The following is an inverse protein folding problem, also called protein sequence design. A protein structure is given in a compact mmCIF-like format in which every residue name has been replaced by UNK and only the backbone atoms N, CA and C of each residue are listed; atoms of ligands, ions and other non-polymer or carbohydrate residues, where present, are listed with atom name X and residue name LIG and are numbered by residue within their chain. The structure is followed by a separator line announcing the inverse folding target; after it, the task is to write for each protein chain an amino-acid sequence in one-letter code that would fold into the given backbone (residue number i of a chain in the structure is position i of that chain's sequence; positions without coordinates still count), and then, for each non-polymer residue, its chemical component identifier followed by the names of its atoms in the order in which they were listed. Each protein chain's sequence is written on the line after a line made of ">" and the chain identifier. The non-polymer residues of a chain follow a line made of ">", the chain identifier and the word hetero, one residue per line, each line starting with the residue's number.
data_IF_498195240090
#
_entry.id   IF_498195240090
#
_cell.length_a   1.000
_cell.length_b   1.000
_cell.length_c   1.000
_cell.angle_alpha   90.00
_cell.angle_beta   90.00
_cell.angle_gamma   90.00
#
_symmetry.space_group_name_H-M   'P 1'
#
loop_
_entity.id
_entity.type
_entity.pdbx_description
1 polymer ?
#
# COMPACT_ATOMS: atom_id res chain seq x y z
N UNK A 1 53.26 -51.67 0.79
CA UNK A 1 52.30 -52.73 1.78
C UNK A 1 51.68 -51.26 2.50
N UNK A 2 50.35 -50.95 2.02
CA UNK A 2 49.14 -52.26 1.40
C UNK A 2 47.99 -51.68 2.86
N UNK A 3 47.21 -50.42 2.61
CA UNK A 3 46.00 -50.82 3.14
C UNK A 3 45.09 -49.62 2.77
N UNK A 4 43.98 -50.11 2.04
CA UNK A 4 42.49 -50.38 1.80
C UNK A 4 41.78 -48.90 1.78
N UNK A 5 41.22 -48.82 0.31
CA UNK A 5 40.67 -48.05 0.23
C UNK A 5 39.47 -49.07 -0.06
N UNK A 6 37.89 -48.71 -0.04
CA UNK A 6 36.45 -49.18 -0.26
C UNK A 6 35.84 -48.40 0.77
N UNK A 7 34.25 -48.83 0.72
CA UNK A 7 33.80 -47.65 -0.57
C UNK A 7 31.92 -47.28 0.33
N UNK A 8 31.48 -46.92 -0.70
CA UNK A 8 29.97 -46.33 -0.31
C UNK A 8 29.51 -45.30 0.17
N UNK A 9 29.50 -44.12 -0.35
CA UNK A 9 28.30 -43.32 0.01
C UNK A 9 27.14 -43.83 -1.74
N UNK A 10 26.16 -44.30 -1.28
CA UNK A 10 24.80 -44.44 -2.17
C UNK A 10 24.08 -42.74 -1.98
N UNK A 11 24.11 -42.17 -2.87
CA UNK A 11 23.72 -41.10 -3.15
C UNK A 11 22.18 -41.15 -3.36
N UNK A 12 21.12 -41.31 -2.51
CA UNK A 12 19.42 -41.36 -3.53
C UNK A 12 19.18 -40.15 -3.62
N UNK A 13 18.47 -40.07 -4.83
CA UNK A 13 18.06 -39.13 -5.45
C UNK A 13 16.36 -39.23 -5.06
N UNK A 14 15.97 -38.14 -3.88
CA UNK A 14 14.49 -38.15 -3.55
C UNK A 14 13.92 -37.66 -4.95
N UNK A 15 13.29 -38.55 -5.42
CA UNK A 15 12.32 -38.15 -6.75
C UNK A 15 11.16 -37.80 -6.16
N UNK A 16 10.84 -36.33 -6.16
CA UNK A 16 8.95 -35.96 -5.84
C UNK A 16 8.89 -36.34 -7.13
N UNK A 17 7.57 -36.55 -7.28
CA UNK A 17 7.01 -36.63 -8.08
C UNK A 17 5.83 -35.78 -8.18
N UNK A 18 5.70 -34.63 -9.26
CA UNK A 18 5.27 -33.68 -9.27
C UNK A 18 3.66 -33.81 -10.48
N UNK A 19 2.82 -34.55 -9.60
CA UNK A 19 1.62 -35.13 -10.57
C UNK A 19 0.91 -33.43 -10.69
N UNK A 20 1.03 -33.39 -12.08
CA UNK A 20 0.93 -32.09 -12.34
C UNK A 20 -0.79 -32.59 -13.30
N UNK A 21 -1.64 -32.95 -12.91
CA UNK A 21 -3.01 -33.18 -13.50
C UNK A 21 -3.54 -31.80 -14.54
N UNK A 22 -2.62 -31.94 -15.67
CA UNK A 22 -3.11 -31.27 -17.05
C UNK A 22 -5.00 -31.65 -17.01
N UNK A 23 -5.60 -31.08 -16.68
CA UNK A 23 -7.30 -31.11 -17.40
C UNK A 23 -7.47 -30.44 -18.67
N UNK A 24 -7.53 -30.63 -19.44
CA UNK A 24 -7.15 -29.56 -20.92
C UNK A 24 -8.74 -30.52 -20.86
N UNK A 25 -10.00 -29.41 -20.39
CA UNK A 25 -11.60 -29.88 -21.20
C UNK A 25 -11.40 -28.10 -21.59
N UNK A 26 -11.80 -28.86 -23.38
CA UNK A 26 -12.30 -27.61 -23.84
C UNK A 26 -13.91 -27.15 -23.35
N UNK A 27 -14.35 -25.70 -23.53
CA UNK A 27 -15.70 -25.45 -23.93
C UNK A 27 -15.78 -24.03 -24.79
N UNK A 28 -16.03 -24.69 -26.03
CA UNK A 28 -16.71 -23.38 -26.63
C UNK A 28 -17.78 -22.96 -26.56
N UNK A 29 -17.83 -21.52 -25.96
CA UNK A 29 -19.43 -21.02 -25.58
C UNK A 29 -19.33 -19.44 -25.71
N UNK A 30 -20.24 -19.12 -26.60
CA UNK A 30 -20.38 -17.72 -27.35
C UNK A 30 -21.28 -16.80 -26.19
N UNK A 31 -20.34 -15.63 -25.80
CA UNK A 31 -21.13 -13.83 -25.87
C UNK A 31 -19.82 -13.50 -25.07
N UNK A 32 -19.72 -12.27 -25.32
CA UNK A 32 -18.80 -11.42 -25.20
C UNK A 32 -19.69 -10.85 -23.98
N UNK A 33 -19.81 -11.23 -22.53
CA UNK A 33 -20.22 -10.76 -21.41
C UNK A 33 -18.92 -9.78 -21.02
N UNK A 34 -19.03 -8.80 -20.82
CA UNK A 34 -17.59 -7.83 -19.72
C UNK A 34 -17.69 -8.67 -18.99
N UNK A 35 -16.35 -9.25 -18.90
CA UNK A 35 -15.93 -9.94 -17.81
C UNK A 35 -15.75 -8.80 -16.78
N UNK A 36 -16.84 -8.90 -15.50
CA UNK A 36 -16.21 -7.96 -14.57
C UNK A 36 -15.21 -8.46 -13.85
N UNK A 37 -14.03 -7.76 -13.93
CA UNK A 37 -12.79 -8.22 -13.39
C UNK A 37 -12.50 -8.90 -12.40
N UNK A 38 -12.68 -10.03 -12.17
CA UNK A 38 -12.01 -10.64 -11.49
C UNK A 38 -10.51 -10.08 -10.25
N UNK A 39 -10.50 -8.93 -11.18
CA UNK A 39 -8.77 -8.30 -11.09
C UNK A 39 -8.54 -7.72 -9.96
N UNK A 40 -9.21 -6.91 -8.93
CA UNK A 40 -8.79 -6.47 -7.94
C UNK A 40 -9.17 -6.90 -6.91
N UNK A 41 -10.71 -7.01 -6.68
CA UNK A 41 -10.87 -8.04 -5.15
C UNK A 41 -10.23 -9.19 -4.97
N UNK A 42 -10.54 -9.87 -6.05
CA UNK A 42 -9.78 -11.45 -6.34
C UNK A 42 -8.23 -11.50 -5.44
N UNK A 43 -7.53 -10.44 -6.33
CA UNK A 43 -5.77 -10.18 -6.23
C UNK A 43 -5.92 -9.42 -4.98
N UNK A 44 -6.82 -8.91 -4.15
CA UNK A 44 -6.55 -8.34 -2.43
C UNK A 44 -6.58 -9.56 -1.73
N UNK A 45 -7.65 -10.16 -1.64
CA UNK A 45 -8.07 -11.60 -0.99
C UNK A 45 -7.07 -12.58 -1.40
N UNK A 46 -6.56 -12.91 -2.29
CA UNK A 46 -5.86 -13.94 -2.66
C UNK A 46 -4.39 -13.42 -1.71
N UNK A 47 -3.49 -11.68 -1.76
CA UNK A 47 -2.59 -11.84 -1.75
C UNK A 47 -2.65 -11.43 -0.24
N UNK A 48 -4.30 -11.25 0.52
CA UNK A 48 -3.97 -11.31 2.15
C UNK A 48 -4.31 -12.80 2.24
N UNK A 49 -4.81 -14.02 1.74
CA UNK A 49 -4.55 -14.80 1.97
C UNK A 49 -2.62 -15.11 2.05
N UNK A 50 -2.01 -15.03 1.40
CA UNK A 50 -1.08 -15.31 1.33
C UNK A 50 -0.19 -14.76 2.47
N UNK A 51 -0.57 -13.57 3.03
CA UNK A 51 -0.16 -12.83 4.18
C UNK A 51 -0.19 -13.62 5.12
N UNK A 52 -1.53 -14.37 5.60
CA UNK A 52 -2.29 -15.02 6.59
C UNK A 52 -1.17 -16.10 6.29
N UNK A 53 -0.40 -16.77 5.32
CA UNK A 53 0.40 -18.17 5.13
C UNK A 53 1.75 -18.03 5.30
N UNK A 54 2.25 -16.92 5.20
CA UNK A 54 3.51 -16.06 5.82
C UNK A 54 3.62 -15.97 7.27
N UNK A 55 2.42 -15.18 7.91
CA UNK A 55 2.82 -15.39 9.28
C UNK A 55 2.42 -16.52 10.37
N UNK A 56 1.46 -17.84 9.38
CA UNK A 56 1.53 -18.96 10.06
C UNK A 56 3.47 -19.60 10.36
N UNK A 57 3.86 -19.65 9.17
CA UNK A 57 5.07 -20.08 8.52
C UNK A 57 6.23 -18.83 9.05
N UNK A 58 6.16 -18.12 9.81
CA UNK A 58 6.91 -16.92 10.59
C UNK A 58 6.76 -17.49 12.23
N UNK A 59 5.20 -17.79 12.51
CA UNK A 59 5.26 -18.72 13.97
C UNK A 59 6.31 -19.55 14.59
N UNK A 60 6.06 -20.66 13.29
CA UNK A 60 6.67 -21.75 13.00
C UNK A 60 8.44 -21.49 13.31
N UNK A 61 8.67 -20.52 12.59
CA UNK A 61 10.19 -20.19 12.58
C UNK A 61 10.70 -19.33 14.04
N UNK A 62 9.75 -18.77 14.67
CA UNK A 62 9.92 -18.30 16.05
C UNK A 62 9.89 -19.49 16.81
N UNK A 63 8.83 -20.45 17.08
CA UNK A 63 9.45 -21.29 17.85
C UNK A 63 10.67 -22.54 17.54
N UNK A 64 11.14 -22.27 16.29
CA UNK A 64 12.38 -23.30 15.73
C UNK A 64 13.60 -22.40 16.69
N UNK A 65 13.52 -21.09 16.46
CA UNK A 65 14.38 -20.27 16.77
C UNK A 65 14.78 -20.40 18.68
N UNK A 66 12.97 -20.31 19.13
CA UNK A 66 13.79 -20.77 20.80
C UNK A 66 13.80 -21.94 21.04
N UNK A 67 13.50 -22.87 20.48
CA UNK A 67 13.93 -24.53 20.60
C UNK A 67 15.54 -24.02 20.35
N UNK A 68 16.44 -23.70 19.37
CA UNK A 68 17.82 -23.53 19.05
C UNK A 68 18.35 -22.95 20.17
N UNK A 69 17.51 -21.75 21.07
CA UNK A 69 18.03 -21.09 21.41
C UNK A 69 18.20 -21.82 23.03
N UNK A 70 17.05 -22.40 23.41
CA UNK A 70 16.99 -23.33 24.59
C UNK A 70 18.53 -24.27 24.89
N UNK A 71 18.37 -25.15 23.34
CA UNK A 71 19.46 -26.23 23.23
C UNK A 71 20.77 -25.29 23.93
N UNK A 72 20.91 -24.48 23.16
CA UNK A 72 22.19 -23.74 23.41
C UNK A 72 22.61 -22.95 24.63
N UNK A 73 21.75 -22.60 25.60
CA UNK A 73 21.61 -22.49 27.01
C UNK A 73 22.14 -23.50 27.60
N UNK A 74 21.61 -24.75 27.46
CA UNK A 74 21.50 -25.83 28.17
C UNK A 74 23.21 -26.50 27.88
N UNK A 75 23.45 -26.31 26.63
CA UNK A 75 25.05 -26.47 26.38
C UNK A 75 25.90 -25.93 27.24
N UNK A 76 25.50 -24.83 27.25
CA UNK A 76 26.96 -22.97 27.47
C UNK A 76 26.30 -23.52 29.31
N UNK A 77 25.30 -23.68 29.84
CA UNK A 77 24.83 -24.01 31.41
C UNK A 77 26.11 -25.30 31.57
N UNK A 78 25.73 -26.42 30.68
CA UNK A 78 26.54 -27.83 31.01
C UNK A 78 28.40 -27.40 31.27
N UNK A 79 28.09 -26.57 30.03
CA UNK A 79 29.76 -26.25 29.94
C UNK A 79 30.50 -25.50 31.20
N UNK A 80 30.12 -24.85 31.49
CA UNK A 80 30.17 -24.33 32.54
C UNK A 80 30.14 -25.31 34.06
N UNK A 81 29.31 -26.22 34.82
CA UNK A 81 29.34 -27.05 35.18
C UNK A 81 30.57 -27.93 35.27
N UNK A 82 30.50 -28.32 33.89
CA UNK A 82 32.02 -29.42 33.87
C UNK A 82 33.46 -28.63 33.57
N UNK A 83 33.42 -27.55 33.35
CA UNK A 83 35.00 -26.54 34.01
C UNK A 83 34.97 -26.67 34.96
N UNK A 84 33.65 -26.17 35.99
CA UNK A 84 34.35 -26.66 37.48
C UNK A 84 34.51 -27.68 38.44
N UNK A 85 33.83 -28.85 37.40
CA UNK A 85 34.45 -30.20 37.65
C UNK A 85 35.96 -30.25 37.81
N UNK A 86 36.39 -29.85 36.58
CA UNK A 86 37.33 -30.08 36.08
C UNK A 86 38.69 -29.19 37.37
N UNK A 87 38.21 -28.16 37.07
CA UNK A 87 39.31 -27.15 38.11
C UNK A 87 39.50 -28.29 39.67
N UNK A 88 37.78 -28.33 40.29
CA UNK A 88 37.78 -29.45 41.41
C UNK A 88 38.65 -30.77 41.25
N UNK A 89 38.84 -31.26 40.44
CA UNK A 89 39.30 -32.46 40.27
C UNK A 89 41.07 -32.31 39.83
N UNK A 90 41.49 -31.32 39.38
CA UNK A 90 43.26 -30.23 38.79
C UNK A 90 43.75 -30.10 40.58
N UNK A 91 42.79 -30.27 41.53
CA UNK A 91 43.57 -29.93 42.77
C UNK A 91 43.32 -30.99 43.88
N UNK A 92 42.95 -32.12 43.16
CA UNK A 92 42.60 -33.30 43.70
C UNK A 92 44.08 -34.02 43.91
N UNK A 93 44.83 -34.22 44.68
CA UNK A 93 46.16 -35.58 44.33
C UNK A 93 45.71 -36.99 44.21
N UNK A 94 44.36 -37.34 44.35
CA UNK A 94 44.53 -38.80 43.42
C UNK A 94 44.62 -39.32 42.47
N UNK A 95 45.17 -40.47 42.02
CA UNK A 95 45.90 -40.97 41.11
C UNK A 95 44.43 -41.51 39.83
N UNK A 96 43.49 -41.67 40.59
CA UNK A 96 41.91 -42.01 40.04
C UNK A 96 41.21 -40.63 39.25
N UNK A 97 42.46 -39.14 39.41
CA UNK A 97 41.50 -37.88 38.76
C UNK A 97 42.08 -37.64 37.45
N UNK A 98 43.16 -38.83 37.08
CA UNK A 98 43.66 -38.59 35.24
C UNK A 98 42.96 -39.33 34.41
N UNK A 99 42.24 -40.47 34.80
CA UNK A 99 40.95 -40.85 34.06
C UNK A 99 39.42 -40.33 34.05
N UNK A 100 39.18 -39.27 35.11
CA UNK A 100 38.47 -38.57 35.63
C UNK A 100 38.33 -37.16 34.57
N UNK A 101 39.91 -37.17 34.56
CA UNK A 101 39.94 -36.04 33.70
C UNK A 101 39.81 -35.96 32.35
N UNK A 102 39.92 -37.04 31.69
CA UNK A 102 40.02 -37.73 29.95
C UNK A 102 38.41 -37.56 29.86
N UNK A 103 37.74 -38.55 30.79
CA UNK A 103 36.20 -38.81 30.34
C UNK A 103 35.53 -37.08 30.48
N UNK A 104 35.72 -36.40 31.35
CA UNK A 104 35.10 -34.67 31.42
C UNK A 104 36.04 -33.93 30.52
N UNK A 105 36.56 -34.56 29.58
CA UNK A 105 37.65 -33.65 28.23
C UNK A 105 36.73 -34.22 27.09
N UNK A 106 36.13 -35.50 27.35
CA UNK A 106 35.24 -35.92 26.27
C UNK A 106 33.91 -35.01 26.36
N UNK A 107 33.64 -34.87 27.26
CA UNK A 107 32.14 -34.50 27.95
C UNK A 107 32.21 -32.87 27.27
N UNK A 108 33.36 -31.64 27.53
CA UNK A 108 33.54 -30.60 27.50
C UNK A 108 33.36 -30.77 25.64
N UNK A 109 34.00 -31.57 24.76
CA UNK A 109 34.15 -31.07 23.45
C UNK A 109 32.32 -31.58 23.02
N UNK A 110 31.93 -32.60 23.41
CA UNK A 110 30.74 -33.06 23.25
C UNK A 110 29.51 -32.16 23.20
N UNK A 111 29.41 -30.89 24.65
CA UNK A 111 29.01 -29.94 24.52
C UNK A 111 29.26 -28.55 24.14
N UNK A 112 30.65 -28.54 23.98
CA UNK A 112 30.81 -26.97 23.41
C UNK A 112 30.43 -27.87 21.24
N UNK A 113 30.53 -28.85 21.16
CA UNK A 113 29.96 -29.18 19.69
C UNK A 113 27.94 -29.37 19.87
N UNK A 114 28.05 -29.25 20.98
CA UNK A 114 26.78 -29.26 21.48
C UNK A 114 25.91 -27.55 21.24
N UNK A 115 26.73 -26.63 21.64
CA UNK A 115 26.84 -25.38 21.70
C UNK A 115 26.96 -24.81 20.82
N UNK A 116 27.64 -25.00 19.37
CA UNK A 116 27.91 -24.73 18.40
C UNK A 116 26.77 -25.02 17.30
N UNK A 117 26.35 -26.05 17.20
CA UNK A 117 25.31 -26.67 16.70
C UNK A 117 24.16 -26.05 17.42
N UNK A 118 23.97 -25.24 18.45
CA UNK A 118 22.71 -24.53 19.00
C UNK A 118 22.92 -23.21 18.04
N UNK A 119 24.24 -22.80 18.28
CA UNK A 119 24.18 -21.37 17.63
C UNK A 119 23.71 -21.36 16.05
N UNK A 120 24.43 -21.80 14.83
CA UNK A 120 24.42 -22.71 13.54
C UNK A 120 22.52 -22.54 13.81
N UNK A 121 21.88 -23.09 14.40
CA UNK A 121 20.36 -23.13 14.00
C UNK A 121 20.04 -21.96 14.64
N UNK A 122 20.23 -21.26 15.55
CA UNK A 122 19.99 -19.91 16.32
C UNK A 122 20.10 -18.97 14.96
N UNK A 123 21.43 -18.45 14.07
CA UNK A 123 21.46 -17.88 13.35
C UNK A 123 20.58 -18.33 11.80
N UNK A 124 20.29 -19.53 11.59
CA UNK A 124 19.34 -19.82 9.94
C UNK A 124 17.91 -19.60 10.46
N UNK A 125 17.75 -19.93 11.78
CA UNK A 125 15.97 -19.39 12.41
C UNK A 125 16.04 -18.12 11.80
N UNK A 126 16.96 -17.34 12.62
CA UNK A 126 16.93 -15.56 12.40
C UNK A 126 16.68 -15.50 10.91
N UNK A 127 17.92 -15.68 10.29
CA UNK A 127 17.96 -15.33 8.83
C UNK A 127 16.77 -16.17 7.97
N UNK A 128 15.83 -16.79 8.39
CA UNK A 128 14.00 -17.53 8.07
C UNK A 128 13.33 -16.29 8.92
N UNK A 129 13.62 -15.79 9.41
CA UNK A 129 12.61 -14.90 10.52
C UNK A 129 12.64 -13.63 9.60
N UNK A 130 13.56 -13.13 9.60
CA UNK A 130 14.03 -12.20 8.59
C UNK A 130 13.34 -12.03 7.21
N UNK A 131 13.09 -13.03 6.49
CA UNK A 131 12.84 -13.02 4.95
C UNK A 131 11.97 -13.25 4.85
N UNK A 132 10.65 -14.02 6.11
CA UNK A 132 9.35 -13.54 6.34
C UNK A 132 9.40 -12.44 6.34
N UNK A 133 9.62 -11.98 7.52
CA UNK A 133 9.17 -10.53 7.79
C UNK A 133 9.30 -9.18 6.89
N UNK A 134 10.17 -9.45 5.54
CA UNK A 134 10.44 -8.59 4.48
C UNK A 134 9.42 -9.21 3.27
N UNK A 135 9.60 -10.36 3.06
CA UNK A 135 8.10 -10.74 2.21
C UNK A 135 6.67 -10.23 2.83
N UNK A 136 6.33 -10.50 3.99
CA UNK A 136 5.07 -9.92 4.77
C UNK A 136 4.79 -8.61 4.61
N UNK A 137 5.98 -7.58 5.04
CA UNK A 137 6.21 -5.85 4.54
C UNK A 137 5.35 -5.51 3.06
N UNK A 138 6.14 -6.76 1.81
CA UNK A 138 6.13 -6.21 0.83
C UNK A 138 4.78 -6.78 0.07
N UNK A 139 4.05 -7.84 0.43
CA UNK A 139 2.88 -8.22 0.67
C UNK A 139 2.03 -7.14 0.61
N UNK A 140 2.29 -6.76 2.02
CA UNK A 140 0.80 -5.69 2.99
C UNK A 140 1.04 -4.20 1.71
N UNK A 141 2.07 -3.35 1.19
CA UNK A 141 2.29 -2.89 0.68
C UNK A 141 1.52 -2.93 -0.97
N UNK A 142 1.70 -3.95 -1.18
CA UNK A 142 0.90 -4.51 -2.97
C UNK A 142 -0.48 -4.33 -2.58
N UNK A 143 -1.25 -4.89 -1.38
CA UNK A 143 -2.31 -5.08 -0.62
C UNK A 143 -2.99 -3.13 -0.79
N UNK A 144 -1.95 -2.32 0.07
CA UNK A 144 -2.63 -0.67 -0.04
C UNK A 144 -2.38 -0.29 -1.07
N UNK A 145 -1.22 -0.44 -2.39
CA UNK A 145 -1.54 -0.11 -3.22
C UNK A 145 -2.67 -0.38 -4.39
N UNK A 146 -3.56 -1.79 -4.13
CA UNK A 146 -4.07 -2.01 -5.03
C UNK A 146 -5.37 -1.72 -4.50
N UNK A 147 -5.67 -1.65 -2.92
CA UNK A 147 -7.06 -0.86 -2.14
C UNK A 147 -6.86 0.81 -2.13
N UNK A 148 -5.78 1.48 -2.99
CA UNK A 148 -5.99 2.97 -3.09
C UNK A 148 -6.08 2.95 -4.28
N UNK A 149 -5.29 1.96 -5.09
CA UNK A 149 -6.19 2.24 -6.68
C UNK A 149 -7.72 1.86 -7.05
N UNK A 150 -8.21 1.07 -6.32
CA UNK A 150 -10.06 0.79 -6.34
C UNK A 150 -10.00 1.89 -5.93
N UNK A 151 -9.76 2.40 -4.09
CA UNK A 151 -10.67 3.87 -4.07
C UNK A 151 -10.49 4.76 -4.89
N UNK A 152 -9.36 4.82 -5.62
CA UNK A 152 -9.46 6.00 -6.65
C UNK A 152 -10.07 5.66 -7.76
N UNK A 153 -10.39 4.54 -8.61
CA UNK A 153 -11.38 4.28 -9.25
C UNK A 153 -13.00 4.40 -8.73
N UNK A 154 -13.30 4.03 -7.63
CA UNK A 154 -14.75 4.04 -7.07
C UNK A 154 -15.04 5.80 -6.70
N UNK A 155 -14.28 6.71 -6.52
CA UNK A 155 -14.40 7.98 -6.12
C UNK A 155 -13.42 8.66 -7.11
N UNK A 156 -13.60 8.47 -8.79
CA UNK A 156 -12.77 9.16 -9.47
C UNK A 156 -13.25 11.10 -9.38
N UNK A 157 -14.20 11.63 -8.63
CA UNK A 157 -14.18 13.08 -8.35
C UNK A 157 -13.62 13.46 -6.92
N UNK A 158 -13.17 12.29 -6.27
CA UNK A 158 -12.79 13.02 -4.60
C UNK A 158 -11.61 13.46 -5.09
N UNK A 159 -11.37 15.13 -4.64
CA UNK A 159 -10.00 15.87 -4.45
C UNK A 159 -10.09 17.15 -4.67
N UNK A 160 -8.97 17.60 -5.55
CA UNK A 160 -8.82 19.16 -5.18
C UNK A 160 -8.72 18.94 -6.82
N UNK A 161 -9.57 20.08 -7.60
CA UNK A 161 -9.70 20.71 -8.60
C UNK A 161 -9.70 22.27 -9.10
N UNK A 162 -8.37 22.53 -10.08
CA UNK A 162 -8.30 24.39 -10.61
C UNK A 162 -9.32 23.80 -11.34
N UNK A 163 -10.64 24.70 -11.55
CA UNK A 163 -11.39 25.18 -12.34
C UNK A 163 -11.54 26.93 -13.19
N UNK A 164 -11.54 26.65 -14.33
CA UNK A 164 -12.11 27.94 -15.08
C UNK A 164 -13.22 27.80 -15.57
N UNK A 165 -13.93 28.92 -15.66
CA UNK A 165 -15.44 29.51 -16.35
C UNK A 165 -15.04 30.34 -17.27
N UNK A 166 -15.56 29.96 -18.83
CA UNK A 166 -16.00 30.61 -19.51
C UNK A 166 -17.63 31.09 -20.23
N UNK A 167 -17.46 32.49 -20.80
CA UNK A 167 -16.84 33.44 -20.94
C UNK A 167 -16.56 34.44 -20.04
N UNK A 168 -16.80 34.30 -18.79
CA UNK A 168 -16.84 35.26 -17.85
C UNK A 168 -15.44 35.25 -16.96
N UNK A 169 -14.31 33.85 -17.43
CA UNK A 169 -12.97 34.42 -17.00
C UNK A 169 -12.44 33.94 -15.88
N UNK A 170 -13.73 33.43 -15.00
CA UNK A 170 -13.46 33.15 -13.23
C UNK A 170 -12.89 31.98 -13.47
N UNK A 171 -11.61 31.79 -12.46
CA UNK A 171 -10.95 30.60 -12.29
C UNK A 171 -10.61 30.78 -10.53
N UNK A 172 -10.73 29.08 -9.93
CA UNK A 172 -10.73 29.13 -8.71
C UNK A 172 -10.20 27.57 -8.52
N UNK A 173 -11.09 26.76 -7.83
CA UNK A 173 -10.24 25.87 -6.89
C UNK A 173 -11.73 25.09 -6.55
N UNK A 174 -11.77 23.94 -6.59
CA UNK A 174 -13.02 23.16 -5.92
C UNK A 174 -12.40 21.79 -5.34
N UNK A 175 -12.70 21.86 -3.70
CA UNK A 175 -12.77 20.79 -3.16
C UNK A 175 -13.52 19.41 -3.28
N UNK A 176 -13.76 18.88 -4.01
CA UNK A 176 -15.16 17.71 -4.13
C UNK A 176 -14.34 16.30 -3.26
N UNK A 177 -16.16 15.76 -3.10
CA UNK A 177 -15.79 14.61 -2.05
C UNK A 177 -16.99 13.72 -2.53
N UNK A 178 -16.77 12.74 -3.25
CA UNK A 178 -17.56 11.54 -3.98
C UNK A 178 -18.02 10.78 -2.57
N UNK A 179 -19.16 10.59 -2.60
CA UNK A 179 -19.69 8.86 -1.87
C UNK A 179 -21.08 8.66 -2.73
N UNK A 180 -20.32 7.34 -3.49
CA UNK A 180 -21.09 6.93 -4.16
C UNK A 180 -21.68 8.03 -5.50
N UNK A 181 -22.80 7.88 -5.55
CA UNK A 181 -22.99 8.78 -6.95
C UNK A 181 -23.31 10.24 -6.37
N UNK A 182 -23.36 10.51 -4.88
CA UNK A 182 -23.42 11.78 -4.41
C UNK A 182 -22.48 12.27 -4.54
N UNK A 183 -21.94 14.22 -4.56
CA UNK A 183 -21.00 15.18 -4.76
C UNK A 183 -21.26 15.97 -4.08
N UNK A 184 -20.51 16.82 -2.85
CA UNK A 184 -20.21 17.38 -1.77
C UNK A 184 -18.96 17.97 -2.14
N UNK A 185 -18.51 19.18 -2.02
CA UNK A 185 -17.51 20.15 -1.71
C UNK A 185 -17.41 21.54 -1.29
N UNK A 186 -16.89 22.25 -1.79
CA UNK A 186 -16.68 23.45 -1.45
C UNK A 186 -15.85 24.38 -2.27
N UNK A 187 -15.84 25.61 -2.87
CA UNK A 187 -15.49 26.40 -3.97
C UNK A 187 -14.69 27.77 -3.21
N UNK A 188 -13.72 27.91 -3.90
CA UNK A 188 -13.07 29.46 -3.77
C UNK A 188 -12.78 29.71 -5.16
N UNK A 189 -13.64 31.19 -5.89
CA UNK A 189 -12.92 31.30 -7.06
C UNK A 189 -12.72 32.88 -6.89
N UNK A 190 -12.20 33.43 -7.88
CA UNK A 190 -12.16 35.00 -8.30
C UNK A 190 -13.12 35.29 -9.11
N UNK A 191 -13.66 36.24 -9.25
CA UNK A 191 -14.45 36.85 -10.20
C UNK A 191 -13.59 37.58 -11.02
N UNK A 192 -14.18 36.84 -12.13
CA UNK A 192 -13.63 37.29 -13.32
C UNK A 192 -13.97 38.78 -14.04
N UNK A 193 -13.25 39.68 -14.40
CA UNK A 193 -13.45 40.86 -15.10
C UNK A 193 -14.07 40.63 -16.36
N UNK A 194 -15.37 41.10 -15.98
CA UNK A 194 -16.03 41.65 -17.42
C UNK A 194 -15.62 43.08 -17.53
N UNK A 195 -14.86 43.02 -18.60
CA UNK A 195 -14.67 44.30 -19.09
C UNK A 195 -16.20 44.86 -19.78
N UNK A 196 -17.05 46.45 -19.63
CA UNK A 196 -17.93 46.55 -20.11
C UNK A 196 -17.64 47.07 -21.54
N UNK A 197 -17.72 46.37 -22.79
CA UNK A 197 -18.10 46.45 -23.88
C UNK A 197 -19.05 47.84 -24.07
N UNK A 198 -18.46 48.81 -23.98
CA UNK A 198 -19.51 50.03 -24.70
C UNK A 198 -19.87 51.93 -23.58
N UNK A 199 -18.59 51.76 -22.56
CA UNK A 199 -18.14 52.91 -21.90
C UNK A 199 -16.82 53.54 -22.31
N UNK A 200 -17.34 54.37 -23.97
CA UNK A 200 -15.93 55.41 -23.78
C UNK A 200 -16.54 56.38 -22.60
N UNK A 201 -15.56 56.71 -21.56
CA UNK A 201 -16.03 58.16 -20.86
C UNK A 201 -14.02 57.91 -20.57
N UNK A 202 -13.65 58.94 -21.27
CA UNK A 202 -12.28 59.93 -20.89
C UNK A 202 -12.73 60.48 -19.70
N UNK A 203 -11.68 60.20 -18.43
CA UNK A 203 -12.29 61.07 -17.07
C UNK A 203 -11.16 60.70 -16.18
N UNK A 204 -10.04 60.38 -16.03
CA UNK A 204 -8.92 60.51 -15.36
C UNK A 204 -9.46 60.30 -13.78
N UNK A 205 -9.92 59.16 -13.57
CA UNK A 205 -9.66 58.62 -11.90
C UNK A 205 -8.76 57.48 -11.11
N UNK A 206 -7.55 57.97 -11.65
CA UNK A 206 -6.75 57.33 -10.59
C UNK A 206 -6.68 56.83 -9.09
N UNK A 207 -7.04 55.61 -8.71
CA UNK A 207 -7.02 55.70 -7.34
C UNK A 207 -7.53 54.68 -6.73
N UNK A 208 -8.31 53.52 -7.50
CA UNK A 208 -9.27 52.26 -6.92
C UNK A 208 -9.23 51.09 -7.99
N UNK A 209 -8.35 50.34 -7.55
CA UNK A 209 -8.28 49.12 -8.16
C UNK A 209 -9.31 48.02 -7.72
N UNK A 210 -11.04 47.95 -8.41
CA UNK A 210 -11.53 47.23 -7.37
C UNK A 210 -10.93 45.66 -7.23
N UNK A 211 -10.84 45.69 -6.24
CA UNK A 211 -10.98 44.29 -5.95
C UNK A 211 -11.43 42.92 -6.20
N UNK A 212 -11.25 42.07 -7.26
CA UNK A 212 -11.93 41.19 -7.81
C UNK A 212 -12.11 40.58 -6.35
N UNK A 213 -13.33 40.11 -6.25
CA UNK A 213 -13.98 40.00 -5.05
C UNK A 213 -13.80 38.06 -4.73
N UNK A 214 -13.55 37.74 -3.82
CA UNK A 214 -13.56 36.52 -3.65
C UNK A 214 -14.40 35.84 -3.26
N UNK A 215 -15.16 34.61 -4.42
CA UNK A 215 -16.24 33.97 -4.30
C UNK A 215 -16.16 32.60 -3.68
N UNK A 216 -17.44 32.48 -2.54
CA UNK A 216 -16.67 31.41 -1.59
C UNK A 216 -18.09 30.52 -1.59
N UNK A 217 -18.24 29.22 -1.47
CA UNK A 217 -19.63 28.34 -1.30
C UNK A 217 -19.67 26.94 -1.41
N UNK A 218 -20.37 26.65 -0.98
CA UNK A 218 -20.64 25.01 -1.13
C UNK A 218 -20.97 24.52 -2.78
N UNK A 219 -20.48 23.46 -2.71
CA UNK A 219 -21.27 22.47 -4.36
C UNK A 219 -21.78 21.31 -3.81
N UNK A 220 -23.14 20.93 -4.57
CA UNK A 220 -23.56 19.77 -4.16
C UNK A 220 -23.82 19.34 -5.40
N UNK A 221 -23.90 17.97 -5.56
CA UNK A 221 -24.37 17.03 -6.90
C UNK A 221 -24.44 15.85 -6.78
N UNK A 222 -23.81 15.50 -8.61
CA UNK A 222 -24.39 13.95 -8.40
C UNK A 222 -23.29 13.49 -9.28
N UNK A 223 -22.81 12.46 -9.54
CA UNK A 223 -21.82 11.68 -10.57
C UNK A 223 -22.62 10.28 -11.11
N UNK A 224 -22.71 10.01 -12.02
CA UNK A 224 -23.44 8.74 -13.34
C UNK A 224 -23.11 9.34 -14.35
N UNK A 225 -22.80 7.49 -14.53
CA UNK A 225 -21.94 6.78 -15.71
C UNK A 225 -20.97 8.30 -16.52
N UNK A 226 -20.08 8.84 -15.68
CA UNK A 226 -19.37 9.55 -16.16
C UNK A 226 -19.68 11.22 -16.41
N UNK A 227 -20.81 11.34 -16.01
CA UNK A 227 -21.73 12.26 -15.98
C UNK A 227 -21.34 13.09 -14.95
N UNK A 228 -20.96 14.56 -14.98
CA UNK A 228 -21.23 15.19 -13.41
C UNK A 228 -22.50 16.59 -13.44
N UNK A 229 -22.43 16.21 -12.41
CA UNK A 229 -24.13 17.85 -12.14
C UNK A 229 -23.22 18.04 -11.12
N UNK A 230 -22.94 19.57 -10.70
CA UNK A 230 -23.20 20.13 -9.58
C UNK A 230 -24.04 21.49 -9.49
N UNK A 231 -24.34 21.77 -8.30
CA UNK A 231 -24.83 23.03 -8.12
C UNK A 231 -23.73 23.58 -7.21
N UNK A 232 -23.61 24.87 -7.88
CA UNK A 232 -23.03 26.18 -6.94
C UNK A 232 -23.89 26.84 -6.19
N UNK A 233 -23.63 26.64 -4.66
CA UNK A 233 -24.31 27.82 -3.80
C UNK A 233 -23.04 28.38 -3.13
N UNK A 234 -23.72 29.66 -3.70
CA UNK A 234 -22.61 30.98 -3.13
C UNK A 234 -22.92 31.41 -1.58
N UNK A 235 -22.40 31.51 -0.83
CA UNK A 235 -22.46 32.30 0.37
C UNK A 235 -23.37 33.64 0.49
N UNK A 236 -23.76 34.04 -0.36
CA UNK A 236 -23.63 35.33 0.03
C UNK A 236 -25.12 35.65 -1.13
N UNK A 237 -25.18 34.66 -2.00
CA UNK A 237 -26.02 34.90 -3.09
C UNK A 237 -26.96 33.67 -3.21
N UNK A 238 -27.12 32.84 -2.49
CA UNK A 238 -27.40 31.32 -2.53
C UNK A 238 -26.72 30.38 -3.74
N UNK A 239 -28.69 29.90 -4.16
CA UNK A 239 -27.93 29.10 -5.75
C UNK A 239 -27.78 30.21 -6.54
N UNK A 240 -26.51 29.60 -7.31
CA UNK A 240 -26.38 30.87 -8.17
C UNK A 240 -25.54 30.15 -9.38
N UNK A 241 -25.34 29.09 -9.37
CA UNK A 241 -25.31 28.55 -11.08
C UNK A 241 -25.38 27.03 -11.15
N UNK A 242 -25.96 26.23 -12.31
CA UNK A 242 -25.56 24.65 -12.31
C UNK A 242 -24.44 24.37 -12.94
N UNK A 243 -23.30 22.97 -13.05
CA UNK A 243 -22.38 22.97 -13.51
C UNK A 243 -23.17 21.07 -14.35
N UNK A 244 -22.82 20.99 -15.48
CA UNK A 244 -22.80 19.95 -16.43
C UNK A 244 -21.52 19.85 -16.77
N UNK A 245 -21.48 18.84 -16.69
CA UNK A 245 -19.88 17.82 -17.92
C UNK A 245 -19.69 16.76 -17.61
N UNK A 246 -18.49 16.16 -18.30
CA UNK A 246 -18.05 14.76 -18.33
C UNK A 246 -17.02 14.70 -17.96
N UNK A 247 -16.48 13.32 -17.24
CA UNK A 247 -15.17 13.47 -16.72
C UNK A 247 -14.79 12.73 -17.91
N UNK A 248 -13.34 13.09 -18.36
CA UNK A 248 -12.53 12.60 -19.42
C UNK A 248 -12.09 11.07 -18.79
N UNK A 249 -11.65 10.14 -19.45
CA UNK A 249 -11.31 8.05 -19.76
C UNK A 249 -10.26 8.69 -18.65
N UNK A 250 -9.39 9.53 -18.85
CA UNK A 250 -7.47 9.52 -17.10
C UNK A 250 -8.14 9.71 -15.95
N UNK A 251 -9.93 10.59 -15.69
CA UNK A 251 -9.89 10.63 -14.20
C UNK A 251 -9.20 12.41 -14.16
N UNK A 252 -8.36 12.64 -14.91
CA UNK A 252 -7.93 13.81 -14.51
C UNK A 252 -8.31 15.43 -14.80
N UNK A 253 -9.14 15.58 -15.89
CA UNK A 253 -10.08 16.57 -16.57
C UNK A 253 -11.79 16.31 -16.63
N UNK A 254 -12.22 17.39 -15.95
CA UNK A 254 -14.07 17.40 -16.16
C UNK A 254 -14.25 18.57 -17.05
N UNK A 255 -15.01 18.21 -18.41
CA UNK A 255 -15.28 19.70 -19.27
C UNK A 255 -16.92 19.56 -19.64
N UNK A 256 -17.39 21.14 -19.39
CA UNK A 256 -18.64 20.59 -19.40
C UNK A 256 -19.52 22.17 -19.76
N UNK A 257 -20.44 22.26 -19.28
CA UNK A 257 -21.31 23.56 -19.86
C UNK A 257 -22.07 24.30 -18.52
N UNK A 258 -22.55 24.98 -18.02
CA UNK A 258 -22.58 25.88 -16.76
C UNK A 258 -24.09 26.86 -17.70
N UNK A 259 -24.85 27.38 -16.32
CA UNK A 259 -26.18 28.02 -16.28
C UNK A 259 -26.35 28.84 -15.35
N UNK A 260 -26.36 30.03 -15.49
CA UNK A 260 -26.65 30.86 -14.58
C UNK A 260 -27.76 31.10 -14.34
N UNK A 261 -28.23 31.23 -12.71
CA UNK A 261 -29.66 31.63 -12.21
C UNK A 261 -29.73 32.84 -12.15
N UNK A 262 -28.69 33.80 -12.07
CA UNK A 262 -28.50 35.79 -11.86
C UNK A 262 -28.43 36.29 -13.03
N UNK A 263 -29.37 36.20 -13.68
CA UNK A 263 -29.82 37.06 -15.13
C UNK A 263 -29.91 38.81 -14.68
N UNK A 264 -29.68 39.06 -13.34
CA UNK A 264 -30.19 40.80 -13.34
C UNK A 264 -29.39 41.76 -13.18
N UNK A 265 -27.76 41.05 -13.71
CA UNK A 265 -26.56 41.70 -13.02
C UNK A 265 -25.40 41.76 -14.88
N UNK A 266 -26.58 42.06 -15.72
CA UNK A 266 -25.80 41.67 -17.28
C UNK A 266 -25.08 40.63 -17.33
N UNK A 267 -24.79 39.24 -16.55
CA UNK A 267 -24.01 38.48 -16.76
C UNK A 267 -24.55 37.32 -18.28
N UNK A 268 -23.38 36.71 -18.47
CA UNK A 268 -23.85 35.63 -19.23
C UNK A 268 -24.22 34.37 -18.95
N UNK A 269 -25.74 34.39 -19.43
CA UNK A 269 -26.56 33.23 -19.18
C UNK A 269 -26.09 31.73 -19.10
N UNK A 270 -25.45 31.32 -19.46
CA UNK A 270 -24.31 30.20 -19.88
C UNK A 270 -22.93 29.87 -20.57
N UNK A 271 -22.35 28.79 -20.11
CA UNK A 271 -21.11 28.72 -21.07
C UNK A 271 -20.55 27.83 -20.98
N UNK A 272 -19.39 27.32 -21.19
CA UNK A 272 -18.14 26.06 -20.48
C UNK A 272 -17.38 26.63 -19.80
N UNK A 273 -17.37 25.27 -18.91
CA UNK A 273 -16.03 24.98 -17.96
C UNK A 273 -15.60 24.01 -18.17
N UNK A 274 -14.25 24.17 -17.27
CA UNK A 274 -13.16 22.95 -17.71
C UNK A 274 -12.71 23.03 -16.02
N UNK A 275 -12.20 21.88 -15.59
CA UNK A 275 -11.61 21.63 -14.23
C UNK A 275 -10.48 20.27 -14.67
N UNK A 276 -9.76 21.24 -14.02
CA UNK A 276 -7.96 19.84 -14.14
C UNK A 276 -7.81 19.50 -12.66
N UNK A 277 -7.49 18.60 -12.10
CA UNK A 277 -7.67 17.53 -11.09
C UNK A 277 -5.66 18.44 -10.74
N UNK A 278 -5.68 18.70 -9.61
CA UNK A 278 -4.62 19.30 -8.63
C UNK A 278 -4.01 18.33 -8.28
N UNK A 279 -2.51 18.25 -9.03
CA UNK A 279 -1.22 17.11 -8.31
C UNK A 279 -1.13 17.31 -6.75
N UNK A 280 -1.39 17.06 -5.90
CA UNK A 280 -0.43 17.29 -4.98
C UNK A 280 0.88 16.58 -4.99
#
# INVERSE_FOLDING_TARGET
>A
MGSARDPCRSILPLAVAALVASSSLCLSGPAFGRADEPGAEGAIAGLSAQIEVEREILKKDRQRYRMAAAARDEATARLSVLYSQIDSLAKSEDQTATEALEAKSKDIAAAEQAREGGLGRCKEALEQIRERLERILLLDQKVATLKNRRRSAEEPLTGAWDVTISPTGEHGFFALKQSGTILSGQYTMRAGRIRPEGGETEGEAEGAQPSAGILKGNLEGTFTGGKIYLQRIDSKLGRFSELEGYLDSSGRAVRGTWQNYDLTNGQPAAGSWTAVRRFE
#
